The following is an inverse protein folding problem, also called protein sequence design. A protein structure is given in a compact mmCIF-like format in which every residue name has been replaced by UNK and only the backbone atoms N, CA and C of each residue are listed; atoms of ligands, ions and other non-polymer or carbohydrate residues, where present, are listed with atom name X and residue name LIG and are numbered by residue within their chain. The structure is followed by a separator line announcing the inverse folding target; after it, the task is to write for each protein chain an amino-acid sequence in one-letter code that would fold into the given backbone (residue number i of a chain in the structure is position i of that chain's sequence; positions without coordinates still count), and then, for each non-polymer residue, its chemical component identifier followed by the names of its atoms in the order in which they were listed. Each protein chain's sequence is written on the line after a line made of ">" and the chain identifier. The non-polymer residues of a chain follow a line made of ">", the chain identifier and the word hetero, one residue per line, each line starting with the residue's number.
data_IF_158554368585
#
_entry.id   IF_158554368585
#
_cell.length_a   1.000
_cell.length_b   1.000
_cell.length_c   1.000
_cell.angle_alpha   90.00
_cell.angle_beta   90.00
_cell.angle_gamma   90.00
#
_symmetry.space_group_name_H-M   'P 1'
#
loop_
_entity.id
_entity.type
_entity.pdbx_description
1 polymer ?
#
# COMPACT_ATOMS: atom_id res chain seq x y z
N UNK A 1 23.00 -38.71 -4.31
CA UNK A 1 21.65 -37.80 -4.86
C UNK A 1 21.41 -36.55 -3.40
N UNK A 2 21.82 -35.51 -3.56
CA UNK A 2 21.75 -33.96 -2.70
C UNK A 2 20.39 -33.69 -2.31
N UNK A 3 20.01 -33.99 -1.55
CA UNK A 3 18.54 -33.10 -0.77
C UNK A 3 18.30 -31.80 -1.19
N UNK A 4 17.24 -31.55 -2.28
CA UNK A 4 16.89 -30.43 -2.72
C UNK A 4 16.39 -29.65 -1.51
N UNK A 5 16.73 -28.82 -0.82
CA UNK A 5 16.73 -27.75 0.11
C UNK A 5 15.13 -27.50 -0.13
N UNK A 6 14.38 -27.93 0.58
CA UNK A 6 12.78 -27.23 0.42
C UNK A 6 13.07 -25.70 0.02
N UNK A 7 12.43 -25.09 -1.08
CA UNK A 7 12.29 -24.46 -1.80
C UNK A 7 11.36 -23.29 -0.51
N UNK A 8 11.79 -22.86 -0.05
CA UNK A 8 11.11 -22.04 0.88
C UNK A 8 9.78 -20.74 0.67
N UNK A 9 8.67 -21.93 0.60
CA UNK A 9 7.90 -20.18 0.17
C UNK A 9 7.72 -18.88 0.40
N UNK A 10 8.04 -17.94 -0.14
CA UNK A 10 8.27 -16.61 0.15
C UNK A 10 6.71 -15.86 0.74
N UNK A 11 6.96 -15.21 2.22
CA UNK A 11 5.32 -15.01 2.33
C UNK A 11 5.34 -13.53 1.79
N UNK A 12 4.13 -12.84 1.51
CA UNK A 12 3.57 -11.48 1.17
C UNK A 12 3.10 -11.02 1.86
N UNK A 13 3.26 -10.09 2.83
CA UNK A 13 1.84 -9.35 3.57
C UNK A 13 1.54 -8.30 2.67
N UNK A 14 0.87 -8.36 2.93
CA UNK A 14 -0.51 -6.90 2.51
C UNK A 14 -1.67 -6.78 2.95
N UNK A 15 -2.37 -6.01 2.85
CA UNK A 15 -3.91 -4.99 3.24
C UNK A 15 -4.65 -6.34 2.37
N UNK A 16 -6.06 -6.17 2.86
CA UNK A 16 -6.62 -6.72 2.49
C UNK A 16 -8.09 -5.94 1.09
N UNK A 17 -7.42 -5.07 1.13
CA UNK A 17 -8.56 -3.90 -0.04
C UNK A 17 -8.05 -4.41 -1.41
N UNK A 18 -9.01 -4.62 -2.66
CA UNK A 18 -9.11 -4.55 -3.77
C UNK A 18 -7.57 -4.37 -4.43
N UNK A 19 -7.59 -3.57 -4.79
CA UNK A 19 -6.04 -2.37 -4.94
C UNK A 19 -4.75 -3.19 -4.10
N UNK A 20 -4.47 -3.36 -2.97
CA UNK A 20 -3.41 -3.92 -2.22
C UNK A 20 -3.39 -5.42 -2.78
N UNK A 21 -4.44 -6.36 -2.46
CA UNK A 21 -4.37 -7.25 -3.17
C UNK A 21 -3.83 -7.52 -4.39
N UNK A 22 -4.53 -6.69 -5.44
CA UNK A 22 -3.83 -6.26 -6.84
C UNK A 22 -2.30 -5.91 -6.95
N UNK A 23 -1.67 -5.10 -5.98
CA UNK A 23 -0.35 -4.51 -6.10
C UNK A 23 0.00 -6.42 -5.65
N UNK A 24 0.12 -6.81 -4.41
CA UNK A 24 0.29 -7.84 -4.21
C UNK A 24 1.04 -9.31 -5.07
N UNK A 25 -0.72 -9.38 -6.01
CA UNK A 25 -0.22 -10.38 -6.58
C UNK A 25 0.56 -9.73 -7.74
N UNK A 26 1.20 -8.34 -8.08
CA UNK A 26 1.35 -8.36 -9.79
C UNK A 26 3.29 -8.62 -9.04
N UNK A 27 2.99 -8.32 -7.49
CA UNK A 27 4.46 -8.24 -6.78
C UNK A 27 4.98 -10.49 -7.16
N UNK A 28 3.94 -11.21 -6.37
CA UNK A 28 3.76 -12.67 -6.83
C UNK A 28 4.53 -12.82 -8.46
N UNK A 29 3.22 -12.45 -9.37
CA UNK A 29 3.42 -12.90 -10.64
C UNK A 29 5.15 -12.76 -10.84
N UNK A 30 5.63 -11.41 -10.60
CA UNK A 30 6.75 -10.97 -10.64
C UNK A 30 8.18 -12.33 -10.59
N UNK A 31 8.10 -12.18 -9.17
CA UNK A 31 9.02 -13.58 -8.31
C UNK A 31 8.67 -15.06 -8.82
N UNK A 32 7.51 -15.27 -9.13
CA UNK A 32 7.26 -16.10 -9.62
C UNK A 32 8.10 -16.57 -11.00
N UNK A 33 7.92 -15.61 -11.99
CA UNK A 33 8.41 -15.41 -13.01
C UNK A 33 9.91 -15.91 -13.15
N UNK A 34 10.43 -15.66 -12.40
CA UNK A 34 11.88 -15.88 -11.26
C UNK A 34 12.17 -17.34 -10.65
N UNK A 35 11.09 -18.07 -10.78
CA UNK A 35 10.85 -19.57 -9.83
C UNK A 35 11.20 -19.27 -8.87
N UNK A 36 10.83 -17.99 -7.92
CA UNK A 36 10.13 -17.83 -6.69
C UNK A 36 8.65 -18.46 -5.75
N UNK A 37 8.49 -19.97 -5.03
CA UNK A 37 7.04 -19.61 -4.37
C UNK A 37 6.80 -18.91 -3.76
N UNK A 38 5.60 -18.55 -4.10
CA UNK A 38 4.93 -17.06 -2.96
C UNK A 38 3.59 -17.56 -2.65
N UNK A 39 3.69 -17.18 -1.35
CA UNK A 39 2.22 -17.22 -0.68
C UNK A 39 1.50 -15.65 -0.42
N UNK A 40 0.27 -15.07 -0.40
CA UNK A 40 0.48 -14.02 0.14
C UNK A 40 -0.49 -14.14 1.81
N UNK A 41 -0.44 -13.40 2.72
CA UNK A 41 -0.90 -13.31 3.74
C UNK A 41 -1.82 -11.75 3.86
N UNK A 42 -2.79 -11.79 4.43
CA UNK A 42 -3.66 -10.35 4.48
C UNK A 42 -3.52 -9.99 6.27
N UNK A 43 -2.87 -8.79 5.87
CA UNK A 43 -2.48 -8.58 7.36
C UNK A 43 -3.95 -7.58 7.32
N UNK A 44 -4.83 -7.77 8.53
CA UNK A 44 -5.72 -6.45 8.97
C UNK A 44 -5.38 -5.37 10.00
N UNK A 45 -5.05 -4.36 9.23
CA UNK A 45 -4.58 -2.80 9.99
C UNK A 45 -5.68 -2.39 10.56
N UNK A 46 -5.38 -1.79 11.98
CA UNK A 46 -6.45 -0.80 12.66
C UNK A 46 -6.64 0.64 11.23
N UNK A 47 -6.45 1.08 10.62
CA UNK A 47 -6.71 1.61 9.26
C UNK A 47 -7.84 1.05 8.72
N UNK A 48 -7.81 -0.12 8.38
CA UNK A 48 -9.07 -0.91 7.66
C UNK A 48 -10.18 -0.77 8.49
N UNK A 49 -10.36 -0.51 10.40
CA UNK A 49 -11.09 -0.93 11.25
C UNK A 49 -11.96 0.82 11.29
N UNK A 50 -10.75 2.14 10.98
CA UNK A 50 -11.13 2.99 11.45
C UNK A 50 -12.16 4.10 9.93
N UNK A 51 -12.23 3.34 8.86
CA UNK A 51 -12.97 3.63 7.72
C UNK A 51 -13.78 5.06 7.79
N UNK A 52 -14.62 5.04 9.13
CA UNK A 52 -15.57 5.59 9.73
C UNK A 52 -15.20 7.13 10.08
N UNK A 53 -14.23 7.27 10.66
CA UNK A 53 -13.48 8.61 11.62
C UNK A 53 -12.58 9.35 10.49
N UNK A 54 -12.73 10.49 10.56
CA UNK A 54 -12.29 11.41 9.43
C UNK A 54 -10.20 11.21 9.41
N UNK A 55 -9.37 10.95 9.07
CA UNK A 55 -7.97 10.54 8.23
C UNK A 55 -7.33 11.26 8.96
N UNK A 56 -7.90 13.01 9.23
CA UNK A 56 -7.35 14.41 9.69
C UNK A 56 -7.24 13.93 10.94
N UNK A 57 -8.09 13.17 12.10
CA UNK A 57 -7.64 13.21 13.71
C UNK A 57 -6.95 12.15 14.26
N UNK A 58 -6.90 10.77 13.47
CA UNK A 58 -5.87 10.07 13.49
C UNK A 58 -4.23 10.83 13.16
N UNK A 59 -3.50 10.89 14.10
CA UNK A 59 -2.34 11.78 13.11
C UNK A 59 -1.76 10.79 12.89
N UNK A 60 -1.48 10.57 11.39
CA UNK A 60 -0.62 10.09 10.66
C UNK A 60 0.50 9.29 10.34
N UNK A 61 0.72 8.79 11.68
CA UNK A 61 2.12 8.04 11.44
C UNK A 61 1.37 6.53 12.04
N UNK A 62 1.70 5.81 10.63
CA UNK A 62 1.54 4.40 10.85
C UNK A 62 0.02 3.39 10.79
N UNK A 63 -0.98 4.18 10.62
CA UNK A 63 -2.09 3.85 10.55
C UNK A 63 -2.44 2.45 9.94
N UNK A 64 -1.86 2.26 8.70
CA UNK A 64 -1.84 1.36 7.36
C UNK A 64 -0.48 0.36 7.39
N UNK A 65 0.70 0.67 8.32
CA UNK A 65 1.58 0.06 8.60
C UNK A 65 1.99 -0.49 9.48
N UNK A 66 1.93 -0.61 10.51
CA UNK A 66 2.51 -1.47 11.80
C UNK A 66 1.63 -2.31 11.90
N UNK A 67 0.47 -3.06 11.76
CA UNK A 67 0.93 -4.46 11.81
C UNK A 67 1.49 -5.11 10.87
N UNK A 68 1.22 -4.85 9.80
CA UNK A 68 2.76 -5.35 8.53
C UNK A 68 4.40 -4.86 9.07
N UNK A 69 4.45 -3.98 9.24
CA UNK A 69 5.96 -4.21 10.21
C UNK A 69 5.92 -5.00 11.38
N UNK A 70 5.25 -5.09 12.50
CA UNK A 70 5.18 -6.09 13.11
C UNK A 70 5.50 -7.66 12.75
N UNK A 71 4.52 -7.63 12.09
CA UNK A 71 4.89 -9.14 11.21
C UNK A 71 5.79 -9.49 10.21
N UNK A 72 6.67 -8.28 9.78
CA UNK A 72 7.91 -8.44 8.77
C UNK A 72 8.95 -8.09 10.15
N UNK A 73 9.33 -7.68 11.30
CA UNK A 73 9.78 -7.89 12.27
C UNK A 73 9.90 -9.57 13.14
N UNK A 74 8.79 -9.91 13.46
CA UNK A 74 8.65 -11.00 13.89
C UNK A 74 8.78 -12.70 12.90
N UNK A 75 9.23 -11.91 11.87
CA UNK A 75 9.05 -13.21 10.47
C UNK A 75 8.30 -13.52 10.22
N UNK A 76 6.94 -13.65 10.50
CA UNK A 76 5.56 -13.92 10.19
C UNK A 76 5.16 -13.76 8.62
N UNK A 77 6.09 -12.82 7.99
CA UNK A 77 6.04 -12.41 6.42
C UNK A 77 7.24 -12.11 6.24
N UNK A 78 7.69 -12.40 5.08
CA UNK A 78 9.24 -12.13 4.42
C UNK A 78 9.52 -11.27 3.65
N UNK A 79 8.51 -10.59 3.41
CA UNK A 79 7.90 -9.13 2.28
C UNK A 79 6.71 -8.41 2.80
N UNK A 80 6.69 -6.99 2.43
CA UNK A 80 5.80 -6.49 2.43
C UNK A 80 5.60 -5.79 1.34
N UNK A 81 4.39 -5.34 0.39
CA UNK A 81 4.13 -5.05 -0.38
C UNK A 81 2.90 -3.40 -0.35
N UNK A 82 3.31 -2.36 -0.40
CA UNK A 82 2.66 -1.21 -0.07
C UNK A 82 2.71 -0.32 -1.78
N UNK A 83 1.47 0.90 -1.20
CA UNK A 83 1.89 1.84 -2.14
C UNK A 83 2.41 2.95 -1.17
N UNK A 84 3.72 3.31 -2.25
CA UNK A 84 4.80 4.01 -1.67
C UNK A 84 4.61 5.33 -1.23
N UNK A 85 3.41 5.57 -1.48
CA UNK A 85 2.95 7.16 -1.02
C UNK A 85 2.06 6.81 0.85
N UNK A 86 2.13 6.03 0.80
CA UNK A 86 1.62 5.16 2.15
C UNK A 86 2.68 5.16 3.25
N UNK A 87 3.89 5.09 2.65
CA UNK A 87 4.99 4.72 3.88
C UNK A 87 5.07 6.12 4.74
N UNK A 88 5.58 5.99 5.42
CA UNK A 88 6.37 6.79 6.34
C UNK A 88 7.65 7.16 5.78
N UNK A 89 8.09 8.32 6.49
CA UNK A 89 9.85 9.28 5.44
C UNK A 89 10.08 8.35 6.65
N UNK A 90 10.18 7.87 7.85
CA UNK A 90 10.99 7.60 8.55
C UNK A 90 10.93 5.56 8.41
N UNK A 91 11.53 4.56 8.68
CA UNK A 91 11.31 3.66 8.90
C UNK A 91 11.47 2.57 9.93
N UNK A 92 10.97 1.75 10.66
CA UNK A 92 11.17 1.26 11.66
C UNK A 92 12.61 0.78 11.42
N UNK A 93 13.44 0.65 13.01
CA UNK A 93 14.44 0.02 12.75
C UNK A 93 14.42 -1.09 12.42
N UNK A 94 15.43 -1.93 11.36
CA UNK A 94 15.70 -3.17 11.46
C UNK A 94 14.52 -3.42 10.16
N UNK A 95 13.86 -2.40 9.45
CA UNK A 95 13.11 -2.46 8.15
C UNK A 95 13.71 -1.67 6.99
N UNK A 96 13.21 -1.92 5.94
CA UNK A 96 14.09 -0.92 4.57
C UNK A 96 12.99 -1.61 3.39
N UNK A 97 13.78 -0.25 2.41
CA UNK A 97 12.54 -0.36 1.12
C UNK A 97 13.66 -1.20 0.32
N UNK A 98 13.21 -2.84 0.06
CA UNK A 98 14.08 -3.27 -0.48
C UNK A 98 14.06 -3.25 -2.26
N UNK A 99 13.05 -2.76 -2.55
CA UNK A 99 12.90 -2.82 -3.80
C UNK A 99 11.46 -1.21 -4.22
N UNK A 100 11.56 -0.75 -5.19
CA UNK A 100 10.76 -0.19 -6.37
C UNK A 100 10.57 -0.51 -7.53
N UNK A 101 9.21 -0.86 -7.90
CA UNK A 101 8.85 -1.39 -8.85
C UNK A 101 8.74 0.36 -10.26
N UNK A 102 8.92 -0.43 -11.38
CA UNK A 102 8.46 0.85 -12.63
C UNK A 102 7.44 1.35 -12.17
N UNK A 103 7.59 2.56 -12.03
CA UNK A 103 6.40 3.65 -11.72
C UNK A 103 5.55 4.01 -12.65
N UNK A 104 4.41 3.29 -12.17
CA UNK A 104 2.52 3.95 -12.99
C UNK A 104 2.14 5.21 -13.76
N UNK A 105 1.57 6.02 -14.18
CA UNK A 105 0.95 6.97 -14.19
C UNK A 105 0.75 8.17 -12.82
N UNK A 106 1.99 9.19 -12.57
CA UNK A 106 1.88 9.64 -11.00
C UNK A 106 0.39 10.57 -11.02
N UNK A 107 0.02 11.20 -12.11
CA UNK A 107 -0.88 12.08 -12.14
C UNK A 107 -2.46 11.50 -11.10
N UNK A 108 -3.23 12.52 -11.02
CA UNK A 108 -4.46 12.62 -10.24
C UNK A 108 -5.43 12.42 -11.05
N UNK A 109 -6.45 11.92 -11.04
CA UNK A 109 -7.58 11.83 -12.06
C UNK A 109 -8.80 12.48 -11.57
N UNK A 110 -9.87 12.89 -12.54
CA UNK A 110 -10.92 12.97 -12.17
C UNK A 110 -12.21 12.41 -12.17
N UNK A 111 -12.33 11.99 -11.05
CA UNK A 111 -13.90 11.00 -11.63
C UNK A 111 -15.44 11.83 -11.71
N UNK A 112 -15.56 11.87 -12.77
CA UNK A 112 -16.77 12.47 -13.37
C UNK A 112 -16.42 13.91 -13.87
N UNK A 113 -17.33 14.48 -13.79
CA UNK A 113 -16.98 15.98 -14.60
C UNK A 113 -15.67 16.58 -14.95
N UNK A 114 -15.42 17.25 -15.99
CA UNK A 114 -13.66 17.83 -16.24
C UNK A 114 -14.25 19.00 -15.50
N UNK A 115 -13.09 19.62 -14.42
CA UNK A 115 -13.01 20.68 -13.51
C UNK A 115 -13.63 21.57 -13.84
N UNK A 116 -12.96 22.09 -15.56
CA UNK A 116 -13.34 23.22 -16.25
C UNK A 116 -14.86 23.66 -16.44
N UNK A 117 -15.91 22.49 -16.56
CA UNK A 117 -16.96 22.28 -16.72
C UNK A 117 -17.75 22.43 -15.03
N UNK A 118 -16.92 22.60 -14.43
CA UNK A 118 -18.01 22.77 -12.85
C UNK A 118 -19.09 23.89 -12.93
N UNK A 119 -20.19 23.80 -12.69
CA UNK A 119 -20.56 25.42 -12.26
C UNK A 119 -20.32 25.93 -10.96
N UNK A 120 -20.07 27.11 -11.00
CA UNK A 120 -20.11 27.96 -9.79
C UNK A 120 -20.67 26.80 -8.38
N UNK A 121 -20.29 27.14 -7.37
CA UNK A 121 -20.85 26.23 -6.06
C UNK A 121 -20.82 24.95 -6.22
N UNK A 122 -20.11 23.95 -7.36
CA UNK A 122 -19.89 22.36 -7.41
C UNK A 122 -19.52 22.13 -6.39
N UNK A 123 -19.85 20.97 -5.63
CA UNK A 123 -18.85 20.49 -4.79
C UNK A 123 -18.11 18.94 -5.18
N UNK A 124 -16.65 19.05 -4.94
CA UNK A 124 -15.69 18.14 -5.36
C UNK A 124 -15.16 17.53 -3.72
N UNK A 125 -15.25 15.92 -4.04
CA UNK A 125 -14.94 15.26 -2.94
C UNK A 125 -13.52 15.03 -3.00
N UNK A 126 -12.84 15.12 -1.61
CA UNK A 126 -11.03 14.99 -1.51
C UNK A 126 -10.83 14.17 -0.03
N UNK A 127 -10.58 14.14 0.95
CA UNK A 127 -9.66 13.34 1.83
C UNK A 127 -8.13 14.20 1.78
N UNK A 128 -8.03 14.43 0.97
CA UNK A 128 -6.56 15.30 0.85
C UNK A 128 -6.19 16.19 0.89
N UNK A 129 -5.59 16.85 1.47
CA UNK A 129 -5.02 18.52 2.07
C UNK A 129 -4.19 18.42 0.85
N UNK A 130 -3.60 18.09 0.38
CA UNK A 130 -2.81 18.43 -0.98
C UNK A 130 -3.72 18.81 -2.02
N UNK A 131 -4.46 18.13 -2.22
CA UNK A 131 -5.39 18.30 -3.69
C UNK A 131 -6.41 19.31 -3.32
N UNK A 132 -7.06 19.25 -2.21
CA UNK A 132 -7.57 20.35 -1.86
C UNK A 132 -6.94 21.79 -1.87
N UNK A 133 -6.07 21.90 -1.34
CA UNK A 133 -4.97 23.28 -1.28
C UNK A 133 -4.96 23.31 -2.89
N UNK A 134 -4.49 22.54 -3.95
CA UNK A 134 -4.57 23.17 -5.36
C UNK A 134 -5.49 23.24 -5.72
N UNK A 135 -6.70 22.81 -5.70
CA UNK A 135 -7.84 23.20 -6.19
C UNK A 135 -8.93 24.10 -5.57
N UNK A 136 -8.06 24.32 -4.70
CA UNK A 136 -8.75 26.60 -3.81
C UNK A 136 -8.01 27.04 -4.22
N UNK A 137 -6.79 27.19 -5.15
CA UNK A 137 -5.93 28.42 -5.63
C UNK A 137 -6.57 28.57 -6.98
#
# INVERSE_FOLDING_TARGET
>A
MTARAATKTLTIGSRGSALALWQARNVAARLQSFGVETRIEIIKTTGDHLQTAALVQAGGKGLFTKEIEEALLDGTIDIAVHSLKDLPTELPAGLSIAAVPEREDPRDAIAGQRLVELKPGARVGTSSGRRAAQLRR
#
